data_IF_579415385473
#
_entry.id   IF_579415385473
#
_cell.length_a   1.000
_cell.length_b   1.000
_cell.length_c   1.000
_cell.angle_alpha   90.00
_cell.angle_beta   90.00
_cell.angle_gamma   90.00
#
_symmetry.space_group_name_H-M   'P 1'
#
loop_
_entity.id
_entity.type
_entity.pdbx_description
1 polymer ?
#
# COMPACT_ATOMS: atom_id res chain seq x y z
N UNK A 1 -34.95 -32.17 -34.87
CA UNK A 1 -33.35 -31.80 -35.02
C UNK A 1 -33.09 -30.64 -35.47
N UNK A 2 -32.28 -29.91 -35.69
CA UNK A 2 -32.07 -28.67 -35.89
C UNK A 2 -30.55 -28.67 -36.57
N UNK A 3 -30.56 -28.33 -37.72
CA UNK A 3 -29.30 -28.76 -38.89
C UNK A 3 -28.25 -26.97 -38.17
N UNK A 4 -27.13 -27.75 -37.73
CA UNK A 4 -26.26 -26.38 -37.55
C UNK A 4 -24.87 -26.75 -38.19
N UNK A 5 -24.57 -25.58 -38.72
CA UNK A 5 -23.36 -24.84 -39.84
C UNK A 5 -22.16 -25.21 -39.15
N UNK A 6 -20.68 -25.19 -40.28
CA UNK A 6 -19.82 -25.90 -39.44
C UNK A 6 -18.94 -24.71 -38.42
N UNK A 7 -19.52 -23.33 -38.90
CA UNK A 7 -18.91 -22.15 -38.30
C UNK A 7 -19.91 -21.77 -37.73
N UNK A 8 -21.01 -22.64 -36.61
CA UNK A 8 -21.99 -22.24 -35.46
C UNK A 8 -20.62 -22.66 -34.48
N UNK A 9 -20.52 -21.55 -33.70
CA UNK A 9 -20.04 -21.31 -32.50
C UNK A 9 -21.14 -23.00 -31.68
N UNK A 10 -20.39 -23.88 -31.30
CA UNK A 10 -21.29 -24.57 -30.97
C UNK A 10 -21.28 -24.67 -29.29
N UNK A 11 -20.04 -24.80 -28.59
CA UNK A 11 -19.73 -24.03 -27.39
C UNK A 11 -18.59 -23.67 -27.20
N UNK A 12 -18.67 -22.91 -25.89
CA UNK A 12 -17.30 -22.25 -25.57
C UNK A 12 -16.69 -22.95 -24.03
N UNK A 13 -15.70 -23.21 -24.21
CA UNK A 13 -15.75 -23.85 -23.03
C UNK A 13 -15.17 -22.71 -21.76
N UNK A 14 -15.40 -22.10 -20.86
CA UNK A 14 -15.26 -21.17 -20.27
C UNK A 14 -14.36 -21.66 -19.22
N UNK A 15 -13.43 -21.64 -18.68
CA UNK A 15 -12.44 -22.00 -17.64
C UNK A 15 -12.81 -20.74 -16.16
N UNK A 16 -13.73 -21.30 -15.52
CA UNK A 16 -13.92 -20.68 -14.52
C UNK A 16 -12.41 -20.93 -13.18
N UNK A 17 -11.67 -21.79 -13.23
CA UNK A 17 -11.01 -21.87 -12.07
C UNK A 17 -9.89 -21.02 -11.60
N UNK A 18 -9.95 -19.92 -12.49
CA UNK A 18 -9.17 -18.98 -11.33
C UNK A 18 -9.18 -17.12 -12.14
N UNK A 19 -9.81 -17.30 -10.91
CA UNK A 19 -10.05 -15.19 -11.17
C UNK A 19 -9.39 -14.55 -11.16
N UNK A 20 -8.89 -13.91 -12.11
CA UNK A 20 -7.42 -12.63 -12.33
C UNK A 20 -8.26 -11.40 -12.29
N UNK A 21 -7.10 -10.30 -12.32
CA UNK A 21 -7.26 -9.02 -12.25
C UNK A 21 -6.86 -8.67 -13.61
N UNK A 22 -7.54 -7.62 -14.86
CA UNK A 22 -6.90 -7.22 -15.90
C UNK A 22 -7.26 -5.92 -15.75
N UNK A 23 -5.84 -4.73 -15.77
CA UNK A 23 -6.04 -3.41 -15.13
C UNK A 23 -5.65 -2.79 -16.23
N UNK A 24 -6.39 -1.43 -16.43
CA UNK A 24 -5.71 -0.93 -17.77
C UNK A 24 -5.12 0.12 -17.12
N UNK A 25 -3.49 -0.05 -17.39
CA UNK A 25 -2.92 1.04 -17.02
C UNK A 25 -2.43 2.13 -17.78
N UNK A 26 -2.28 3.57 -17.24
CA UNK A 26 -1.97 4.90 -18.88
C UNK A 26 -0.70 4.20 -18.87
N UNK A 27 0.29 4.71 -20.38
CA UNK A 27 1.60 4.29 -20.46
C UNK A 27 2.31 4.97 -20.02
N UNK A 28 1.67 6.27 -19.22
CA UNK A 28 2.73 7.29 -18.65
C UNK A 28 3.02 6.76 -17.48
N UNK A 29 2.28 5.64 -16.88
CA UNK A 29 2.84 5.24 -15.21
C UNK A 29 2.75 4.06 -15.30
N UNK A 30 3.56 3.48 -16.15
CA UNK A 30 3.65 1.83 -16.63
C UNK A 30 5.27 1.37 -15.57
N UNK A 31 5.89 2.53 -16.54
CA UNK A 31 7.57 2.36 -15.91
C UNK A 31 7.86 2.69 -14.34
N UNK A 32 6.07 2.91 -13.50
CA UNK A 32 6.06 3.12 -12.17
C UNK A 32 5.69 0.99 -11.60
N UNK A 33 5.60 0.92 -12.61
CA UNK A 33 4.86 -1.11 -12.38
C UNK A 33 5.77 -1.68 -12.82
N UNK A 34 5.83 -2.40 -11.77
CA UNK A 34 6.88 -4.02 -11.57
C UNK A 34 6.06 -5.32 -11.49
N UNK A 35 6.56 -6.15 -11.97
CA UNK A 35 6.05 -7.86 -11.39
C UNK A 35 6.49 -7.85 -9.87
N UNK A 36 5.19 -8.30 -9.05
CA UNK A 36 5.66 -8.95 -7.25
C UNK A 36 4.90 -7.21 -7.12
N UNK A 37 4.57 -5.92 -7.55
CA UNK A 37 3.75 -4.86 -6.73
C UNK A 37 2.69 -5.70 -6.56
N UNK A 38 2.05 -4.99 -5.01
CA UNK A 38 0.96 -5.59 -4.34
C UNK A 38 0.00 -4.41 -4.99
N UNK A 39 -1.31 -4.98 -5.16
CA UNK A 39 -2.33 -4.38 -5.83
C UNK A 39 -3.64 -4.18 -4.63
N UNK A 40 -3.95 -3.48 -4.38
CA UNK A 40 -5.34 -3.48 -3.28
C UNK A 40 -6.44 -3.05 -4.44
N UNK A 41 -7.39 -4.15 -4.85
CA UNK A 41 -8.91 -4.47 -5.75
C UNK A 41 -9.70 -3.92 -4.65
N UNK A 42 -10.68 -3.45 -4.71
CA UNK A 42 -11.66 -3.04 -4.23
C UNK A 42 -12.94 -2.62 -5.34
N UNK A 43 -14.42 -2.89 -4.79
CA UNK A 43 -15.73 -2.84 -5.93
C UNK A 43 -15.78 -1.84 -5.31
N UNK A 44 -16.28 -0.93 -6.55
CA UNK A 44 -16.79 0.63 -6.33
C UNK A 44 -17.88 0.95 -5.77
N UNK A 45 -17.45 1.47 -4.74
CA UNK A 45 -18.18 1.98 -3.18
C UNK A 45 -18.05 1.10 -2.26
N UNK A 46 -17.24 0.38 -2.42
CA UNK A 46 -17.10 -0.45 -0.46
C UNK A 46 -15.46 -0.07 -0.12
N UNK A 47 -15.05 -0.41 1.16
CA UNK A 47 -13.92 -0.24 1.58
C UNK A 47 -13.56 -1.36 1.43
N UNK A 48 -14.00 -2.87 1.68
CA UNK A 48 -13.09 -3.84 1.52
C UNK A 48 -12.16 -4.48 -0.27
N UNK A 49 -11.05 -4.37 0.60
CA UNK A 49 -9.79 -4.94 -0.37
C UNK A 49 -9.66 -6.07 -0.50
N UNK A 50 -9.15 -6.47 -1.70
CA UNK A 50 -8.83 -7.97 -1.98
C UNK A 50 -7.29 -7.62 -2.50
N UNK A 51 -6.79 -8.48 -1.78
CA UNK A 51 -4.70 -8.69 -2.08
C UNK A 51 -4.60 -9.19 -3.56
N UNK A 52 -4.02 -8.51 -4.19
CA UNK A 52 -3.49 -9.16 -5.37
C UNK A 52 -1.71 -8.82 -5.59
N UNK A 53 -1.55 -9.21 -6.24
CA UNK A 53 -0.03 -8.72 -7.05
C UNK A 53 -0.05 -8.62 -8.48
N UNK A 54 0.85 -8.09 -9.13
CA UNK A 54 0.70 -7.57 -10.29
C UNK A 54 1.99 -9.70 -10.68
N UNK A 55 1.56 -9.99 -11.68
CA UNK A 55 2.05 -11.18 -12.21
C UNK A 55 2.64 -10.90 -13.63
N UNK A 56 2.13 -10.09 -14.40
CA UNK A 56 2.36 -9.92 -15.74
C UNK A 56 2.37 -8.29 -16.42
N UNK A 57 2.98 -7.99 -17.22
CA UNK A 57 2.47 -6.73 -17.46
C UNK A 57 2.82 -6.60 -19.01
N UNK A 58 1.73 -6.09 -19.66
CA UNK A 58 1.53 -6.13 -21.29
C UNK A 58 2.37 -5.00 -21.77
N UNK A 59 3.50 -5.58 -22.76
CA UNK A 59 4.97 -4.82 -23.13
C UNK A 59 3.81 -3.95 -24.80
N UNK A 60 2.60 -4.34 -25.02
CA UNK A 60 1.74 -3.69 -25.86
C UNK A 60 0.80 -3.23 -25.17
N UNK A 61 1.33 -1.59 -26.04
CA UNK A 61 0.41 -0.27 -25.09
C UNK A 61 -1.00 0.09 -26.24
N UNK A 62 -2.08 -0.27 -26.29
CA UNK A 62 -3.41 0.09 -26.95
C UNK A 62 -3.38 1.29 -26.58
N UNK A 63 -3.29 1.57 -28.58
CA UNK A 63 -2.52 2.71 -28.73
C UNK A 63 -4.26 3.54 -29.18
N UNK A 64 -5.57 3.01 -28.91
CA UNK A 64 -6.39 4.24 -29.19
C UNK A 64 -6.79 4.33 -27.51
N UNK A 65 -6.79 3.94 -26.61
CA UNK A 65 -6.98 3.92 -25.24
C UNK A 65 -5.41 4.95 -24.38
N UNK A 66 -4.24 4.43 -24.88
CA UNK A 66 -3.11 4.70 -24.13
C UNK A 66 -2.55 4.29 -22.99
N UNK A 67 -3.30 3.14 -22.85
CA UNK A 67 -3.59 2.19 -21.91
C UNK A 67 -2.66 0.40 -22.47
N UNK A 68 -1.83 0.28 -21.23
CA UNK A 68 -1.11 -1.25 -21.10
C UNK A 68 -2.04 -2.29 -20.21
N UNK A 69 -2.17 -3.52 -20.26
CA UNK A 69 -2.93 -4.63 -20.34
C UNK A 69 -2.09 -4.55 -18.73
N UNK A 70 -2.19 -4.58 -17.22
CA UNK A 70 -1.72 -5.25 -16.03
C UNK A 70 -2.80 -6.70 -16.11
N UNK A 71 -2.03 -7.73 -15.73
CA UNK A 71 -2.44 -8.45 -15.18
C UNK A 71 -1.98 -9.28 -14.02
N UNK A 72 -2.94 -9.32 -12.60
CA UNK A 72 -2.91 -9.33 -11.42
C UNK A 72 -3.56 -10.80 -10.93
N UNK A 73 -3.32 -11.09 -10.26
CA UNK A 73 -3.48 -12.35 -9.15
C UNK A 73 -4.35 -12.31 -8.07
N UNK A 74 -5.03 -12.39 -7.90
CA UNK A 74 -5.20 -12.71 -6.72
C UNK A 74 -4.50 -13.31 -5.04
N UNK A 75 -4.03 -12.68 -4.36
CA UNK A 75 -3.64 -13.71 -3.46
C UNK A 75 -4.47 -14.98 -2.44
N UNK A 76 -5.56 -14.58 -2.43
CA UNK A 76 -6.37 -15.54 -2.04
C UNK A 76 -7.87 -15.63 -3.14
N UNK A 77 -8.29 -16.60 -3.29
CA UNK A 77 -9.55 -16.30 -4.48
C UNK A 77 -11.11 -15.47 -3.68
N UNK A 78 -11.21 -14.87 -4.54
CA UNK A 78 -11.28 -13.64 -3.94
C UNK A 78 -13.27 -14.40 -4.03
N UNK A 79 -14.15 -14.06 -2.91
CA UNK A 79 -15.45 -14.14 -2.35
C UNK A 79 -15.95 -13.36 -3.38
N UNK A 80 -17.27 -13.98 -4.31
CA UNK A 80 -18.60 -12.93 -4.31
C UNK A 80 -17.85 -12.28 -5.79
N UNK A 81 -16.71 -11.99 -6.05
CA UNK A 81 -16.39 -11.58 -7.69
C UNK A 81 -16.27 -12.68 -8.62
N UNK A 82 -17.23 -12.74 -9.51
CA UNK A 82 -17.74 -13.03 -10.65
C UNK A 82 -16.68 -12.65 -12.12
N UNK A 83 -16.01 -13.16 -13.06
CA UNK A 83 -15.76 -12.86 -14.47
C UNK A 83 -16.63 -11.83 -14.59
N UNK A 84 -16.22 -10.78 -15.55
CA UNK A 84 -16.94 -9.81 -15.96
C UNK A 84 -17.18 -8.02 -14.97
N UNK A 85 -17.32 -8.95 -13.63
CA UNK A 85 -17.34 -7.66 -12.18
C UNK A 85 -16.01 -6.24 -12.79
N UNK A 86 -16.50 -4.86 -12.79
CA UNK A 86 -15.61 -4.43 -13.21
C UNK A 86 -15.35 -3.84 -11.29
N UNK A 87 -13.86 -3.74 -11.17
CA UNK A 87 -13.57 -3.24 -9.92
C UNK A 87 -12.45 -2.19 -10.32
N UNK A 88 -12.35 -1.56 -9.27
CA UNK A 88 -10.88 -0.26 -9.15
C UNK A 88 -9.93 -1.24 -8.66
N UNK A 89 -8.63 -0.86 -8.44
CA UNK A 89 -7.21 -1.05 -8.40
C UNK A 89 -6.51 -0.03 -7.68
N UNK A 90 -5.74 -0.44 -6.74
CA UNK A 90 -4.27 0.33 -6.55
C UNK A 90 -3.27 -0.26 -6.31
N UNK A 91 -2.44 -0.17 -7.58
CA UNK A 91 -1.05 -0.12 -7.35
C UNK A 91 -0.12 -0.04 -6.46
N UNK A 92 0.68 -0.68 -5.50
CA UNK A 92 1.58 0.21 -4.82
C UNK A 92 3.39 -0.12 -5.10
N UNK A 93 3.38 1.03 -5.91
CA UNK A 93 4.52 0.94 -6.55
C UNK A 93 5.89 1.60 -5.85
N UNK A 94 5.49 1.92 -4.98
CA UNK A 94 7.03 2.02 -3.92
C UNK A 94 6.67 1.39 -2.08
N UNK A 95 6.16 0.25 -2.18
CA UNK A 95 5.62 -0.35 -0.70
C UNK A 95 7.12 -0.42 -0.39
N UNK A 96 7.42 -0.03 0.81
CA UNK A 96 8.38 -0.24 1.61
C UNK A 96 8.11 -0.30 3.33
N UNK A 97 8.21 -1.63 3.70
CA UNK A 97 8.19 -1.98 5.40
C UNK A 97 8.73 -1.17 6.26
N UNK A 98 8.76 -0.02 6.56
CA UNK A 98 9.37 0.66 7.15
C UNK A 98 8.73 0.99 8.84
N UNK A 99 9.77 1.18 9.90
CA UNK A 99 8.85 1.75 11.09
C UNK A 99 8.92 3.23 10.79
N UNK A 100 7.44 3.54 11.37
CA UNK A 100 6.93 4.72 11.30
C UNK A 100 6.29 5.15 12.21
N UNK A 101 6.49 6.36 12.74
CA UNK A 101 5.40 7.24 13.39
C UNK A 101 4.43 7.98 13.52
N UNK A 102 3.37 8.45 13.97
CA UNK A 102 2.53 9.12 14.57
C UNK A 102 3.34 10.55 13.90
N UNK A 103 3.16 11.52 13.10
CA UNK A 103 3.71 12.94 13.02
C UNK A 103 3.62 13.58 13.94
N UNK A 104 2.75 13.60 14.88
CA UNK A 104 2.12 13.93 16.19
C UNK A 104 3.01 13.55 17.10
N UNK A 105 3.68 12.96 16.94
CA UNK A 105 5.25 11.85 18.22
C UNK A 105 6.43 12.54 18.02
N UNK A 106 6.20 13.11 16.64
CA UNK A 106 7.63 13.84 16.01
C UNK A 106 7.93 15.23 16.78
N UNK A 107 8.46 15.59 17.76
CA UNK A 107 9.26 17.07 17.32
C UNK A 107 10.39 17.53 16.66
N UNK A 108 9.64 18.77 16.13
CA UNK A 108 10.68 19.46 15.28
C UNK A 108 11.23 20.64 15.91
N UNK A 109 12.66 20.82 16.63
CA UNK A 109 13.33 22.25 17.13
C UNK A 109 14.71 21.86 16.91
N UNK A 110 15.48 23.35 16.42
CA UNK A 110 16.74 23.74 16.63
C UNK A 110 16.84 22.60 15.06
N UNK A 111 15.98 22.86 13.74
CA UNK A 111 16.60 21.63 12.74
C UNK A 111 17.08 20.27 12.96
N UNK A 112 16.32 19.95 14.20
CA UNK A 112 16.87 18.71 14.48
C UNK A 112 15.24 17.91 14.98
N UNK A 113 15.20 16.67 14.79
CA UNK A 113 13.84 15.85 15.22
C UNK A 113 14.03 15.16 15.97
N UNK A 114 12.94 14.91 16.78
CA UNK A 114 12.98 14.34 18.39
C UNK A 114 11.85 13.57 18.64
N UNK A 115 12.00 12.68 19.03
CA UNK A 115 10.95 11.40 20.14
C UNK A 115 11.17 11.32 21.44
N UNK A 116 10.10 11.67 22.26
CA UNK A 116 9.92 11.41 23.59
C UNK A 116 10.02 9.73 23.86
N UNK A 117 10.78 9.39 25.01
CA UNK A 117 10.71 8.04 24.99
C UNK A 117 10.87 8.05 26.95
N UNK A 118 10.14 6.72 27.35
CA UNK A 118 10.05 6.05 28.90
C UNK A 118 11.15 5.37 29.31
N UNK A 119 12.07 5.09 29.70
CA UNK A 119 12.59 3.87 29.98
C UNK A 119 11.93 3.17 31.10
N UNK A 120 11.75 2.06 31.23
CA UNK A 120 11.25 1.04 32.14
C UNK A 120 11.16 1.58 33.49
N UNK A 121 12.04 2.79 34.62
CA UNK A 121 12.01 3.16 35.04
C UNK A 121 11.10 4.60 35.50
N UNK A 122 10.65 4.84 34.75
CA UNK A 122 9.58 5.97 34.46
C UNK A 122 10.08 7.25 34.38
N UNK A 123 11.54 6.87 34.17
CA UNK A 123 11.90 8.79 33.50
C UNK A 123 11.71 8.71 31.71
N UNK A 124 11.62 10.05 31.44
CA UNK A 124 11.05 10.19 30.34
C UNK A 124 12.26 10.97 30.12
N UNK A 125 13.24 10.92 28.40
CA UNK A 125 13.67 11.59 27.79
C UNK A 125 13.41 11.91 26.36
N UNK A 126 14.17 12.67 25.51
CA UNK A 126 14.20 13.09 24.17
C UNK A 126 15.45 12.28 23.70
N UNK A 127 14.93 11.56 22.42
CA UNK A 127 16.10 10.62 21.55
C UNK A 127 15.88 11.57 20.26
N UNK A 128 16.98 12.21 19.63
CA UNK A 128 17.10 12.67 18.79
C UNK A 128 16.76 11.20 17.67
N UNK A 129 16.35 11.63 16.34
CA UNK A 129 15.95 10.54 15.25
C UNK A 129 16.24 11.24 13.97
N UNK A 130 16.31 10.27 13.17
CA UNK A 130 16.53 10.86 11.56
C UNK A 130 14.85 10.36 11.08
N UNK A 131 14.50 10.81 10.34
CA UNK A 131 13.10 11.03 9.60
C UNK A 131 13.31 10.51 7.91
N UNK A 132 12.36 9.86 7.79
CA UNK A 132 12.35 10.07 6.29
C UNK A 132 11.41 10.26 5.25
N UNK A 133 10.61 9.21 5.10
CA UNK A 133 9.43 9.35 4.22
C UNK A 133 8.30 9.80 5.23
N UNK A 134 7.04 11.09 4.86
CA UNK A 134 5.98 11.10 4.90
C UNK A 134 4.86 10.09 4.06
N UNK A 135 3.54 9.66 4.69
CA UNK A 135 2.51 9.20 3.96
C UNK A 135 1.65 9.26 5.05
N UNK A 136 0.41 9.63 4.47
CA UNK A 136 -1.17 9.58 5.07
C UNK A 136 -0.59 9.77 6.92
N UNK A 137 -0.04 10.90 7.20
CA UNK A 137 0.14 11.09 8.56
C UNK A 137 0.94 10.81 9.59
N UNK A 138 1.99 9.60 8.98
CA UNK A 138 3.13 8.86 9.34
C UNK A 138 4.18 9.49 8.94
N UNK A 139 5.38 9.27 9.33
CA UNK A 139 6.68 9.75 9.21
C UNK A 139 7.55 8.23 9.53
N UNK A 140 8.60 8.02 8.30
CA UNK A 140 9.84 7.36 8.82
C UNK A 140 10.42 7.29 9.73
N UNK A 141 10.69 6.50 10.72
CA UNK A 141 11.84 6.34 11.41
C UNK A 141 13.09 5.46 11.00
N UNK A 142 14.09 6.43 10.16
CA UNK A 142 15.30 5.65 9.55
C UNK A 142 16.31 5.03 10.10
N UNK A 143 16.24 5.72 11.29
CA UNK A 143 17.60 5.30 12.47
C UNK A 143 16.68 4.56 13.80
N UNK A 144 16.00 3.24 13.39
CA UNK A 144 15.09 2.95 14.29
C UNK A 144 15.89 1.27 14.56
N UNK A 145 16.50 1.59 15.93
CA UNK A 145 16.90 0.29 16.47
C UNK A 145 15.98 -0.86 16.85
N UNK A 146 16.10 -2.19 16.44
CA UNK A 146 15.30 -3.16 16.35
C UNK A 146 15.15 -3.49 17.62
N UNK A 147 16.17 -3.07 18.73
CA UNK A 147 16.16 -3.23 20.04
C UNK A 147 15.94 -2.48 21.42
N UNK A 148 14.45 -1.50 20.94
CA UNK A 148 14.59 -0.76 21.47
C UNK A 148 14.05 -0.53 23.16
N UNK A 149 14.66 -0.25 24.28
CA UNK A 149 14.41 -0.70 25.54
C UNK A 149 13.52 0.72 25.75
N UNK A 150 12.13 0.72 26.37
CA UNK A 150 11.25 1.50 26.45
C UNK A 150 10.19 1.94 25.70
N UNK A 151 9.26 3.24 25.98
CA UNK A 151 8.12 3.42 25.25
C UNK A 151 7.57 4.21 24.68
N UNK A 152 7.86 4.51 23.03
CA UNK A 152 7.67 5.80 22.82
C UNK A 152 6.27 6.48 22.90
N UNK A 153 6.35 8.18 23.21
CA UNK A 153 5.27 9.15 23.30
C UNK A 153 4.40 8.89 21.77
N UNK A 154 3.08 8.44 21.52
CA UNK A 154 2.78 8.28 20.47
C UNK A 154 1.62 9.12 19.74
N UNK A 155 1.42 10.17 21.33
CA UNK A 155 0.81 11.00 21.30
C UNK A 155 0.83 12.26 21.87
N UNK A 156 0.85 13.57 22.01
CA UNK A 156 1.11 14.57 22.83
C UNK A 156 2.47 14.79 23.48
N UNK A 157 3.15 14.31 22.55
CA UNK A 157 4.95 14.73 22.35
C UNK A 157 5.09 15.79 22.75
N UNK A 158 4.65 17.20 22.27
CA UNK A 158 4.18 18.59 22.67
C UNK A 158 4.24 18.86 24.68
N UNK A 159 3.13 18.40 25.11
CA UNK A 159 3.11 18.35 26.58
C UNK A 159 4.39 17.83 27.16
N UNK A 160 5.13 17.62 27.18
CA UNK A 160 6.40 16.25 27.68
C UNK A 160 7.04 17.12 27.34
N UNK A 161 7.44 18.11 25.93
CA UNK A 161 8.83 19.42 25.93
C UNK A 161 8.44 19.70 26.82
N UNK A 162 7.09 20.93 26.70
CA UNK A 162 6.93 21.96 27.68
C UNK A 162 7.30 21.39 29.17
N UNK A 163 6.94 20.22 29.97
CA UNK A 163 7.21 20.20 31.67
C UNK A 163 8.67 19.62 31.44
N UNK A 164 9.29 19.30 30.67
CA UNK A 164 11.03 19.20 30.72
C UNK A 164 11.79 21.11 31.00
N UNK A 165 11.44 22.12 29.88
CA UNK A 165 11.83 23.31 30.05
C UNK A 165 11.10 24.24 30.67
N UNK A 166 10.20 23.75 31.77
CA UNK A 166 9.70 24.12 33.26
C UNK A 166 10.92 23.58 34.53
N UNK A 167 12.05 22.77 34.37
CA UNK A 167 12.99 22.52 35.53
C UNK A 167 13.85 23.08 35.52
N UNK A 168 14.56 24.26 34.68
CA UNK A 168 15.74 24.53 34.55
C UNK A 168 15.80 26.17 35.74
#
# INVERSE_FOLDING_TARGET
GKLVHPEDLLYEIVDDSHVHLELQVFAKDLPRIRKGQRVLAFRPGTTDTLDAEVHLISHKVDADKGTAVVHAHFEKEPVGIAPGTVVQALVLADEAEVWALPEDAVIQEGGKTWVMMREADGKVFRKEITIGRRHDGFVEWVDFPPQMEGEVALKGAWYLSGSESSKE
#
